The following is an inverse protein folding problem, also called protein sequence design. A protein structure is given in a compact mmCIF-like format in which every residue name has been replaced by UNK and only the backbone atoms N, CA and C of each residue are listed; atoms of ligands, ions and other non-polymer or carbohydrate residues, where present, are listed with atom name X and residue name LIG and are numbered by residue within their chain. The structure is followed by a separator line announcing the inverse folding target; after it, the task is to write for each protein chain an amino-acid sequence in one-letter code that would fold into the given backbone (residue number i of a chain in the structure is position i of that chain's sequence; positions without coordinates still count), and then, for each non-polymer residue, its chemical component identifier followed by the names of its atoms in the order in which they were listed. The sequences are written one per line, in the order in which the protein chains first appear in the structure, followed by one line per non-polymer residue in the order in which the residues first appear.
data_IF_156915659066
#
_entry.id   IF_156915659066
#
_cell.length_a   1.000
_cell.length_b   1.000
_cell.length_c   1.000
_cell.angle_alpha   90.00
_cell.angle_beta   90.00
_cell.angle_gamma   90.00
#
_symmetry.space_group_name_H-M   'P 1'
#
loop_
_entity.id
_entity.type
_entity.pdbx_description
1 polymer ?
#
# COMPACT_ATOMS: atom_id res chain seq x y z
N UNK A 1 -22.60 -2.88 -54.03
CA UNK A 1 -22.23 -2.84 -53.05
C UNK A 1 -19.96 -2.29 -53.43
N UNK A 2 -20.09 -1.17 -53.10
CA UNK A 2 -18.74 -0.34 -53.33
C UNK A 2 -17.92 -0.99 -51.93
N UNK A 3 -17.03 -1.82 -52.67
CA UNK A 3 -16.09 -2.44 -52.18
C UNK A 3 -15.27 -1.07 -51.01
N UNK A 4 -15.15 -1.17 -49.59
CA UNK A 4 -14.26 -0.69 -48.77
C UNK A 4 -12.95 -0.82 -49.02
N UNK A 5 -12.51 0.60 -49.47
CA UNK A 5 -10.43 0.57 -49.97
C UNK A 5 -9.86 0.00 -49.02
N UNK A 6 -9.71 -1.05 -48.07
CA UNK A 6 -9.18 -1.36 -47.01
C UNK A 6 -7.13 -0.79 -46.90
N UNK A 7 -7.60 0.27 -46.24
CA UNK A 7 -5.60 0.70 -46.05
C UNK A 7 -5.25 -0.25 -45.95
N UNK A 8 -3.87 0.15 -47.03
CA UNK A 8 -2.73 -0.94 -46.40
C UNK A 8 -2.96 -2.12 -47.94
N UNK A 9 -3.50 -2.64 -48.34
CA UNK A 9 -3.06 -3.28 -49.21
C UNK A 9 -3.11 -3.30 -50.72
N UNK A 10 -2.35 -1.48 -50.99
CA UNK A 10 -1.69 -0.82 -51.86
C UNK A 10 -0.63 -0.81 -51.67
N UNK A 11 0.08 -0.79 -50.61
CA UNK A 11 0.99 -0.89 -50.32
C UNK A 11 2.74 -1.59 -50.53
N UNK A 12 3.79 -1.41 -51.59
CA UNK A 12 4.25 -2.23 -51.79
C UNK A 12 5.14 -2.85 -50.84
N UNK A 13 5.58 -4.07 -51.44
CA UNK A 13 5.91 -5.50 -50.36
C UNK A 13 6.74 -4.56 -49.64
N UNK A 14 8.21 -3.74 -49.90
CA UNK A 14 9.02 -3.79 -49.23
C UNK A 14 8.35 -2.50 -48.05
N UNK A 15 7.54 -1.65 -48.14
CA UNK A 15 7.00 -1.02 -47.22
C UNK A 15 6.18 -1.89 -46.45
N UNK A 16 5.46 -2.54 -46.63
CA UNK A 16 4.74 -3.61 -45.25
C UNK A 16 5.71 -4.49 -44.64
N UNK A 17 7.26 -5.36 -45.03
CA UNK A 17 8.13 -5.76 -44.51
C UNK A 17 8.94 -4.36 -43.62
N UNK A 18 8.80 -3.08 -43.84
CA UNK A 18 9.66 -2.73 -43.25
C UNK A 18 8.86 -2.16 -41.83
N UNK A 19 7.37 -1.87 -42.23
CA UNK A 19 6.52 -1.35 -40.93
C UNK A 19 6.73 -2.94 -40.02
N UNK A 20 6.84 -3.89 -40.85
CA UNK A 20 6.67 -5.36 -39.87
C UNK A 20 7.89 -5.34 -38.89
N UNK A 21 9.04 -4.98 -39.47
CA UNK A 21 10.80 -5.02 -38.89
C UNK A 21 10.39 -3.97 -37.53
N UNK A 22 10.25 -2.90 -38.26
CA UNK A 22 9.82 -1.34 -36.91
C UNK A 22 8.66 -1.58 -36.10
N UNK A 23 7.77 -3.06 -35.99
CA UNK A 23 6.91 -3.37 -34.92
C UNK A 23 7.48 -4.34 -34.00
N UNK A 24 8.55 -5.15 -34.62
CA UNK A 24 9.39 -5.87 -34.09
C UNK A 24 10.30 -5.53 -33.27
N UNK A 25 10.84 -4.64 -34.05
CA UNK A 25 12.21 -3.82 -32.89
C UNK A 25 11.31 -3.22 -32.12
N UNK A 26 10.32 -2.92 -31.88
CA UNK A 26 9.67 -2.04 -30.79
C UNK A 26 9.00 -3.15 -29.83
N UNK A 27 8.88 -3.95 -30.35
CA UNK A 27 8.44 -5.71 -29.12
C UNK A 27 9.85 -5.43 -28.51
N UNK A 28 11.05 -5.93 -29.42
CA UNK A 28 12.09 -6.09 -28.66
C UNK A 28 12.53 -5.57 -27.78
N UNK A 29 12.89 -4.31 -27.92
CA UNK A 29 12.78 -2.71 -26.98
C UNK A 29 11.92 -2.96 -25.96
N UNK A 30 11.00 -3.26 -26.22
CA UNK A 30 9.78 -3.26 -24.90
C UNK A 30 10.01 -4.38 -24.32
N UNK A 31 10.04 -5.82 -24.51
CA UNK A 31 10.70 -6.76 -24.11
C UNK A 31 12.03 -6.90 -23.16
N UNK A 32 12.68 -6.43 -23.82
CA UNK A 32 14.44 -5.64 -22.84
C UNK A 32 13.66 -4.89 -22.27
N UNK A 33 13.29 -4.00 -21.71
CA UNK A 33 13.01 -2.81 -20.66
C UNK A 33 12.13 -3.98 -20.02
N UNK A 34 11.33 -4.21 -19.98
CA UNK A 34 10.82 -5.69 -18.99
C UNK A 34 11.42 -6.21 -18.57
N UNK A 35 12.34 -6.95 -18.94
CA UNK A 35 13.21 -7.53 -18.51
C UNK A 35 14.00 -6.89 -17.35
N UNK A 36 14.79 -5.67 -17.70
CA UNK A 36 15.24 -4.79 -16.55
C UNK A 36 14.31 -4.56 -15.86
N UNK A 37 13.19 -4.01 -15.87
CA UNK A 37 12.28 -3.52 -14.78
C UNK A 37 11.96 -4.73 -14.14
N UNK A 38 11.66 -6.00 -14.33
CA UNK A 38 11.28 -7.16 -13.71
C UNK A 38 12.89 -7.47 -12.87
N UNK A 39 14.11 -7.36 -13.35
CA UNK A 39 15.12 -7.81 -12.56
C UNK A 39 15.23 -6.68 -11.29
N UNK A 40 15.28 -5.29 -12.03
CA UNK A 40 15.45 -4.28 -10.33
C UNK A 40 13.81 -4.31 -9.28
N UNK A 41 12.73 -4.47 -9.97
CA UNK A 41 11.74 -5.34 -8.95
C UNK A 41 11.80 -6.45 -8.42
N UNK A 42 12.90 -7.50 -8.65
CA UNK A 42 12.89 -8.79 -8.49
C UNK A 42 13.89 -8.36 -6.94
N UNK A 43 14.87 -7.51 -6.95
CA UNK A 43 16.22 -7.24 -6.57
C UNK A 43 15.51 -6.36 -5.15
N UNK A 44 14.77 -5.58 -5.38
CA UNK A 44 13.82 -4.27 -4.33
C UNK A 44 12.65 -5.72 -3.71
N UNK A 45 12.50 -7.11 -3.66
CA UNK A 45 11.74 -7.74 -3.09
C UNK A 45 12.22 -8.47 -2.27
N UNK A 46 11.97 -8.32 -0.83
CA UNK A 46 12.64 -9.11 0.11
C UNK A 46 12.34 -10.67 -0.41
N UNK A 47 13.32 -11.71 -0.18
CA UNK A 47 13.77 -13.16 -0.55
C UNK A 47 12.54 -13.51 0.04
N UNK A 48 11.37 -13.99 -1.13
CA UNK A 48 10.35 -14.72 -0.44
C UNK A 48 10.40 -16.48 -0.42
N UNK A 49 11.04 -16.64 0.85
CA UNK A 49 11.06 -18.41 1.02
C UNK A 49 9.65 -18.80 0.32
N UNK A 50 9.93 -19.66 -1.26
CA UNK A 50 8.84 -20.15 -1.21
C UNK A 50 8.30 -21.24 -0.84
N UNK A 51 8.79 -22.05 0.14
CA UNK A 51 8.11 -22.72 0.81
C UNK A 51 6.72 -22.70 2.05
N UNK A 52 6.82 -20.91 2.28
CA UNK A 52 6.10 -20.30 3.27
C UNK A 52 4.67 -19.91 2.22
N UNK A 53 3.48 -20.63 2.74
CA UNK A 53 2.30 -20.03 2.27
C UNK A 53 2.19 -18.57 2.18
N UNK A 54 1.30 -17.95 1.02
CA UNK A 54 0.99 -16.43 1.13
C UNK A 54 0.42 -16.38 1.81
N UNK A 55 -1.13 -16.99 2.38
CA UNK A 55 -1.77 -16.59 3.39
C UNK A 55 -0.91 -16.70 4.45
N UNK A 56 0.08 -17.33 5.20
CA UNK A 56 0.85 -17.50 6.39
C UNK A 56 1.41 -16.23 6.41
N UNK A 57 1.67 -15.88 5.52
CA UNK A 57 2.56 -14.60 5.57
C UNK A 57 2.03 -13.49 5.73
N UNK A 58 0.71 -13.01 5.06
CA UNK A 58 -0.39 -12.11 5.59
C UNK A 58 -0.80 -12.20 6.61
N UNK A 59 -1.50 -13.23 7.33
CA UNK A 59 -1.37 -13.84 8.69
C UNK A 59 -0.40 -13.23 9.74
N UNK A 60 0.26 -13.26 9.83
CA UNK A 60 2.08 -12.76 10.44
C UNK A 60 1.59 -11.05 10.94
N UNK A 61 1.71 -10.89 9.32
CA UNK A 61 1.75 -8.97 9.38
C UNK A 61 0.78 -8.73 9.98
N UNK A 62 -0.76 -9.29 10.01
CA UNK A 62 -2.20 -8.80 10.60
C UNK A 62 -1.77 -9.23 11.70
N UNK A 63 -1.49 -10.12 12.31
CA UNK A 63 -1.29 -10.39 13.97
C UNK A 63 -0.09 -8.78 14.30
N UNK A 64 0.70 -9.00 13.75
CA UNK A 64 2.13 -7.67 14.38
C UNK A 64 1.09 -6.83 14.05
N UNK A 65 0.40 -5.88 13.36
CA UNK A 65 -0.59 -4.87 13.25
C UNK A 65 -1.41 -4.25 14.37
N UNK A 66 -2.20 -5.51 14.28
CA UNK A 66 -3.56 -5.66 15.74
C UNK A 66 -2.75 -5.46 16.93
N UNK A 67 -1.48 -6.35 17.14
CA UNK A 67 -1.13 -5.82 18.32
C UNK A 67 -0.39 -4.56 18.32
N UNK A 68 0.11 -4.14 17.30
CA UNK A 68 0.70 -2.54 17.74
C UNK A 68 -0.49 -1.68 17.55
N UNK A 69 -1.66 -1.64 17.20
CA UNK A 69 -2.83 -0.88 17.17
C UNK A 69 -3.36 -1.06 18.74
N UNK A 70 -3.36 -2.20 19.14
CA UNK A 70 -3.92 -2.76 20.66
C UNK A 70 -3.32 -1.91 21.55
N UNK A 71 -1.49 -1.77 21.41
CA UNK A 71 -1.19 -1.32 22.30
C UNK A 71 -1.09 -0.02 22.35
N UNK A 72 -1.57 0.75 21.33
CA UNK A 72 -1.44 2.20 21.46
C UNK A 72 -3.39 2.69 21.69
N UNK A 73 -4.12 2.02 21.69
CA UNK A 73 -5.24 2.02 22.41
C UNK A 73 -5.55 2.09 23.41
N UNK A 74 -4.47 1.00 24.09
CA UNK A 74 -4.44 0.60 26.13
C UNK A 74 -3.53 2.02 26.14
N UNK A 75 -2.82 2.74 25.64
CA UNK A 75 -2.15 3.78 25.98
C UNK A 75 -2.96 4.87 26.19
N UNK A 76 -4.17 5.19 25.29
CA UNK A 76 -5.14 6.30 25.09
C UNK A 76 -6.09 5.79 25.94
N UNK A 77 -6.87 4.72 26.45
CA UNK A 77 -7.03 4.47 27.70
C UNK A 77 -6.47 4.57 28.67
N UNK A 78 -5.48 4.11 28.91
CA UNK A 78 -4.86 5.00 30.19
C UNK A 78 -4.87 6.10 29.99
N UNK A 79 -4.31 7.11 29.63
CA UNK A 79 -4.05 8.62 29.37
C UNK A 79 -5.68 9.19 29.73
N UNK A 80 -6.39 8.57 29.09
CA UNK A 80 -8.12 9.18 29.46
C UNK A 80 -8.28 9.03 30.72
N UNK A 81 -8.00 7.88 31.13
CA UNK A 81 -8.15 7.52 32.54
C UNK A 81 -7.69 8.09 33.69
N UNK A 82 -6.56 8.13 33.52
CA UNK A 82 -5.54 9.63 34.52
C UNK A 82 -5.85 10.67 34.41
N UNK A 83 -6.29 11.82 32.96
CA UNK A 83 -7.01 12.76 33.35
C UNK A 83 -8.79 12.66 33.97
N UNK A 84 -9.35 11.76 33.87
CA UNK A 84 -10.60 11.55 34.74
C UNK A 84 -10.03 11.42 36.44
N UNK A 85 -9.13 11.01 36.95
CA UNK A 85 -8.70 10.28 37.47
C UNK A 85 -8.04 12.32 38.72
N UNK A 86 -7.54 12.85 37.28
CA UNK A 86 -7.20 14.45 38.28
C UNK A 86 -8.34 14.89 37.93
N UNK A 87 -9.27 15.28 37.42
CA UNK A 87 -10.16 15.58 37.45
C UNK A 87 -11.24 15.79 38.31
N UNK A 88 -11.64 14.46 39.27
CA UNK A 88 -11.85 14.58 40.20
C UNK A 88 -11.15 14.19 41.24
N UNK A 89 -9.92 14.49 41.30
CA UNK A 89 -9.24 14.90 42.33
C UNK A 89 -9.52 16.15 42.43
N UNK A 90 -9.25 17.34 41.55
CA UNK A 90 -8.86 18.50 41.28
C UNK A 90 -10.77 19.05 42.26
N UNK A 91 -11.81 18.01 41.96
CA UNK A 91 -12.99 18.84 42.38
C UNK A 91 -13.59 18.15 43.57
N UNK A 92 -13.34 17.11 44.12
CA UNK A 92 -12.79 16.92 45.55
C UNK A 92 -12.11 18.02 46.24
N UNK A 93 -11.07 18.48 45.90
CA UNK A 93 -10.05 19.44 46.37
C UNK A 93 -10.88 21.01 46.93
N UNK A 94 -11.96 21.03 45.63
CA UNK A 94 -12.24 22.31 45.71
C UNK A 94 -13.63 22.05 46.55
N UNK A 95 -14.73 20.93 46.65
CA UNK A 95 -15.46 20.98 47.32
C UNK A 95 -15.17 20.99 48.93
N UNK A 96 -14.03 20.44 49.43
CA UNK A 96 -13.32 20.27 50.43
C UNK A 96 -12.94 21.95 50.85
N UNK A 97 -12.57 22.63 50.21
CA UNK A 97 -12.39 24.59 50.29
C UNK A 97 -13.73 25.28 50.59
N UNK A 98 -14.47 24.72 50.03
CA UNK A 98 -15.40 24.89 50.16
C UNK A 98 -16.59 24.77 52.01
N UNK A 99 -16.34 23.73 52.08
CA UNK A 99 -16.58 23.25 53.42
C UNK A 99 -15.94 24.17 54.52
N UNK A 100 -15.16 24.28 54.69
CA UNK A 100 -13.83 25.21 55.42
C UNK A 100 -14.64 26.46 55.55
N UNK A 101 -14.86 27.24 54.57
CA UNK A 101 -15.10 28.76 54.31
C UNK A 101 -16.21 28.63 54.56
N UNK A 102 -17.67 28.24 55.16
CA UNK A 102 -19.04 28.40 55.07
C UNK A 102 -19.10 28.70 57.02
N UNK A 103 -18.31 28.17 57.94
CA UNK A 103 -17.80 28.30 58.98
C UNK A 103 -17.46 30.10 59.63
#
# INVERSE_FOLDING_TARGET
MARSKVPGRNDPPRHIRARELRKEEKKAKLARQRKYTNEARAKRRISIDPNVPSWARTFVNAIRAFGEAQEIDQMIAANLAAEAKAEAKNTLDIDAQTYEATY
#
